data_IF_867259542916
#
_entry.id   IF_867259542916
#
_cell.length_a   1.000
_cell.length_b   1.000
_cell.length_c   1.000
_cell.angle_alpha   90.00
_cell.angle_beta   90.00
_cell.angle_gamma   90.00
#
_symmetry.space_group_name_H-M   'P 1'
#
loop_
_entity.id
_entity.type
_entity.pdbx_description
1 polymer ?
#
# COMPACT_ATOMS: atom_id res chain seq x y z
N UNK A 1 -32.60 -28.97 8.91
CA UNK A 1 -31.23 -27.95 8.97
C UNK A 1 -30.27 -28.28 7.94
N UNK A 2 -30.55 -29.72 7.17
CA UNK A 2 -29.57 -30.07 6.40
C UNK A 2 -30.69 -29.34 5.03
N UNK A 3 -31.49 -28.95 4.44
CA UNK A 3 -31.88 -28.69 2.90
C UNK A 3 -31.76 -27.08 3.03
N UNK A 4 -31.40 -26.56 4.24
CA UNK A 4 -31.43 -25.30 4.26
C UNK A 4 -30.06 -25.17 3.86
N UNK A 5 -28.88 -25.79 4.31
CA UNK A 5 -27.80 -25.76 3.85
C UNK A 5 -27.37 -26.35 2.51
N UNK A 6 -27.89 -27.17 2.04
CA UNK A 6 -28.50 -27.77 0.64
C UNK A 6 -28.40 -26.16 -0.48
N UNK A 7 -29.71 -25.85 -0.15
CA UNK A 7 -30.15 -24.53 -0.50
C UNK A 7 -29.34 -23.51 -0.40
N UNK A 8 -28.93 -23.62 0.12
CA UNK A 8 -27.51 -22.00 0.64
C UNK A 8 -26.26 -22.92 -0.58
N UNK A 9 -26.20 -23.95 -0.67
CA UNK A 9 -25.06 -24.04 -1.27
C UNK A 9 -24.99 -24.33 -2.81
N UNK A 10 -26.45 -24.82 -3.16
CA UNK A 10 -26.69 -24.11 -4.78
C UNK A 10 -26.93 -22.60 -5.03
N UNK A 11 -27.12 -22.22 -3.91
CA UNK A 11 -27.00 -20.24 -4.33
C UNK A 11 -25.60 -20.06 -4.67
N UNK A 12 -24.95 -20.36 -3.56
CA UNK A 12 -23.38 -20.11 -3.91
C UNK A 12 -22.90 -20.21 -5.25
N UNK A 13 -23.10 -21.88 -5.78
CA UNK A 13 -22.60 -22.33 -6.95
C UNK A 13 -23.15 -21.47 -8.08
N UNK A 14 -24.56 -21.28 -7.88
CA UNK A 14 -25.16 -20.33 -8.82
C UNK A 14 -24.44 -18.89 -8.77
N UNK A 15 -24.06 -17.96 -8.06
CA UNK A 15 -23.51 -16.89 -7.86
C UNK A 15 -21.81 -16.99 -8.31
N UNK A 16 -21.50 -18.03 -8.02
CA UNK A 16 -20.01 -18.52 -8.43
C UNK A 16 -20.12 -18.54 -9.67
N UNK A 17 -20.88 -19.32 -10.60
CA UNK A 17 -21.06 -19.41 -11.78
C UNK A 17 -20.67 -17.99 -12.73
N UNK A 18 -20.98 -17.20 -12.10
CA UNK A 18 -21.08 -15.58 -13.30
C UNK A 18 -19.66 -14.77 -12.91
N UNK A 19 -19.06 -14.92 -13.84
CA UNK A 19 -18.05 -13.95 -13.97
C UNK A 19 -18.23 -12.59 -14.11
N UNK A 20 -17.95 -11.77 -12.84
CA UNK A 20 -18.00 -9.85 -12.60
C UNK A 20 -16.89 -10.15 -12.94
N UNK A 21 -16.45 -9.05 -13.95
CA UNK A 21 -14.98 -8.55 -13.88
C UNK A 21 -14.80 -7.32 -12.23
N UNK A 22 -13.61 -7.51 -11.87
CA UNK A 22 -13.40 -6.88 -10.80
C UNK A 22 -13.65 -4.85 -11.39
N UNK A 23 -13.84 -4.73 -12.99
CA UNK A 23 -13.96 -3.41 -13.31
C UNK A 23 -15.44 -3.07 -13.59
N UNK A 24 -16.46 -4.02 -13.20
CA UNK A 24 -17.56 -3.77 -13.76
C UNK A 24 -18.30 -2.90 -11.93
N UNK A 25 -19.10 -1.82 -12.66
CA UNK A 25 -19.64 -1.10 -11.65
C UNK A 25 -21.01 -1.00 -10.89
N UNK A 26 -20.74 -0.63 -9.51
CA UNK A 26 -22.09 -1.61 -8.96
C UNK A 26 -23.62 -1.13 -9.38
N UNK A 27 -24.72 -1.94 -9.26
CA UNK A 27 -25.77 -0.98 -10.13
C UNK A 27 -26.24 0.09 -9.22
N UNK A 28 -25.87 0.36 -8.45
CA UNK A 28 -25.96 1.29 -7.72
C UNK A 28 -24.91 2.92 -7.67
N UNK A 29 -24.90 3.57 -8.29
CA UNK A 29 -23.78 4.85 -8.08
C UNK A 29 -24.26 5.85 -6.94
N UNK A 30 -23.32 5.94 -5.68
CA UNK A 30 -24.49 6.39 -4.71
C UNK A 30 -23.16 7.72 -5.15
N UNK A 31 -24.10 8.97 -5.97
CA UNK A 31 -23.12 10.15 -6.18
C UNK A 31 -23.53 11.39 -4.90
N UNK A 32 -22.26 11.72 -3.86
CA UNK A 32 -22.33 12.49 -2.89
C UNK A 32 -22.53 13.53 -3.64
N UNK A 33 -22.40 14.32 -4.34
CA UNK A 33 -22.24 15.63 -5.83
C UNK A 33 -23.57 16.43 -4.77
N UNK A 34 -24.15 17.55 -4.48
CA UNK A 34 -25.46 18.10 -4.29
C UNK A 34 -26.09 18.31 -5.84
N UNK A 35 -27.27 18.13 -5.33
CA UNK A 35 -27.48 18.48 -7.29
C UNK A 35 -27.29 19.85 -7.52
N UNK A 36 -26.82 21.11 -6.83
CA UNK A 36 -26.53 22.57 -7.86
C UNK A 36 -25.27 22.73 -7.10
N UNK A 37 -24.60 21.76 -7.02
CA UNK A 37 -23.05 21.74 -6.50
C UNK A 37 -21.95 21.80 -8.11
N UNK A 38 -21.87 22.83 -8.18
CA UNK A 38 -20.85 22.94 -9.22
C UNK A 38 -19.24 23.14 -8.75
N UNK A 39 -17.84 21.82 -8.80
CA UNK A 39 -17.00 21.90 -8.60
C UNK A 39 -16.08 22.39 -9.61
N UNK A 40 -14.83 22.94 -9.59
CA UNK A 40 -14.10 23.32 -10.27
C UNK A 40 -13.43 22.39 -11.08
N UNK A 41 -13.40 21.99 -12.36
CA UNK A 41 -13.14 20.61 -13.16
C UNK A 41 -11.52 20.69 -13.29
N UNK A 42 -10.81 21.99 -13.00
CA UNK A 42 -9.43 22.22 -13.64
C UNK A 42 -8.65 21.87 -12.55
N UNK A 43 -8.15 21.04 -12.51
CA UNK A 43 -7.33 20.59 -11.39
C UNK A 43 -5.58 21.88 -11.45
N UNK A 44 -5.73 22.37 -10.60
CA UNK A 44 -4.97 23.78 -10.52
C UNK A 44 -3.43 22.78 -10.21
N UNK A 45 -2.33 23.67 -10.49
CA UNK A 45 -1.04 22.96 -9.89
C UNK A 45 -0.82 23.18 -8.55
N UNK A 46 -0.58 22.28 -7.94
CA UNK A 46 -0.59 21.65 -5.81
C UNK A 46 0.89 22.52 -5.93
N UNK A 47 0.89 23.73 -4.81
CA UNK A 47 2.46 23.70 -4.04
C UNK A 47 1.73 22.47 -2.74
N UNK A 48 2.92 21.72 -2.69
CA UNK A 48 2.97 20.72 -1.78
C UNK A 48 4.05 21.32 -0.14
N UNK A 49 4.01 22.71 -0.47
CA UNK A 49 4.83 23.19 0.67
C UNK A 49 5.69 22.17 1.35
N UNK A 50 6.79 22.13 0.24
CA UNK A 50 8.01 21.24 1.01
C UNK A 50 9.07 22.04 1.71
N UNK A 51 9.08 21.69 2.57
CA UNK A 51 10.80 22.34 3.46
C UNK A 51 11.61 22.74 2.48
N UNK A 52 12.19 24.11 2.90
CA UNK A 52 13.25 24.57 1.99
C UNK A 52 14.37 23.62 2.34
N UNK A 53 14.78 23.17 3.64
CA UNK A 53 16.24 22.71 3.74
C UNK A 53 15.69 21.42 4.64
N UNK A 54 16.38 20.25 4.70
CA UNK A 54 16.62 19.40 5.00
C UNK A 54 17.81 18.43 5.22
N UNK A 55 18.16 18.34 6.67
CA UNK A 55 19.51 17.15 6.50
C UNK A 55 19.64 15.90 7.37
N UNK A 56 20.26 15.26 6.40
CA UNK A 56 20.60 13.98 6.96
C UNK A 56 20.66 14.10 8.64
N UNK A 57 19.89 12.85 9.23
CA UNK A 57 20.16 12.91 10.58
C UNK A 57 21.58 12.46 11.07
N UNK A 58 21.99 12.68 12.19
CA UNK A 58 23.17 12.26 12.67
C UNK A 58 23.15 10.72 12.80
N UNK A 59 21.95 10.21 13.19
CA UNK A 59 21.53 8.82 13.74
C UNK A 59 20.52 8.53 13.00
N UNK A 60 21.45 7.12 11.52
CA UNK A 60 20.00 6.98 10.43
C UNK A 60 18.75 6.45 10.75
N UNK A 61 18.48 5.89 11.99
CA UNK A 61 17.11 5.75 12.29
C UNK A 61 16.10 6.18 12.47
N UNK A 62 16.95 7.84 12.44
CA UNK A 62 15.89 9.17 12.64
C UNK A 62 14.91 9.34 11.30
N UNK A 63 15.61 8.67 10.47
CA UNK A 63 14.96 9.11 8.64
C UNK A 63 13.38 8.26 9.13
N UNK A 64 13.51 6.62 10.44
CA UNK A 64 11.61 6.60 10.09
C UNK A 64 10.75 7.44 10.54
N UNK A 65 11.24 8.99 11.00
CA UNK A 65 10.67 9.34 11.60
C UNK A 65 10.39 10.61 10.70
N UNK A 66 11.12 10.98 10.00
CA UNK A 66 11.13 11.73 8.66
C UNK A 66 9.65 11.83 8.25
N UNK A 67 8.97 12.93 8.06
CA UNK A 67 7.31 13.35 7.06
C UNK A 67 8.29 12.90 5.64
N UNK A 68 7.07 12.41 4.84
CA UNK A 68 7.16 12.64 3.37
C UNK A 68 8.04 13.28 2.98
N UNK A 69 7.31 14.49 2.57
CA UNK A 69 7.85 15.68 2.56
C UNK A 69 9.10 15.92 2.70
N UNK A 70 10.04 15.98 4.25
CA UNK A 70 11.18 15.95 4.31
C UNK A 70 12.20 14.92 3.70
N UNK A 71 11.86 13.74 3.69
CA UNK A 71 12.25 12.21 3.09
C UNK A 71 12.25 12.84 1.23
N UNK A 72 11.54 13.07 0.65
CA UNK A 72 11.71 14.31 -0.87
C UNK A 72 12.28 15.08 -0.57
N UNK A 73 12.58 15.76 0.04
CA UNK A 73 13.67 16.75 -0.14
C UNK A 73 14.84 16.52 0.34
N UNK A 74 15.40 15.26 0.83
CA UNK A 74 16.57 14.67 0.86
C UNK A 74 17.23 14.02 -0.46
N UNK A 75 15.99 13.30 -1.09
CA UNK A 75 16.24 12.97 -2.24
C UNK A 75 16.26 13.90 -3.22
N UNK A 76 15.13 14.90 -3.55
CA UNK A 76 15.46 16.12 -4.23
C UNK A 76 17.01 16.62 -4.49
N UNK A 77 17.42 16.78 -3.57
CA UNK A 77 18.78 17.19 -3.26
C UNK A 77 20.29 16.47 -2.99
N UNK A 78 19.62 15.17 -3.49
CA UNK A 78 20.47 14.39 -3.61
C UNK A 78 21.34 14.04 -2.54
N UNK A 79 20.87 14.12 -1.09
CA UNK A 79 21.38 13.84 0.11
C UNK A 79 21.51 12.43 0.36
N UNK A 80 20.00 11.80 0.12
CA UNK A 80 20.26 10.45 0.08
C UNK A 80 19.44 9.96 -1.55
N UNK A 81 19.94 8.66 -1.77
CA UNK A 81 19.32 8.07 -3.12
C UNK A 81 18.08 7.00 -2.49
N UNK A 82 17.44 7.29 -3.62
CA UNK A 82 16.52 6.27 -3.68
C UNK A 82 16.17 4.84 -3.09
N UNK A 83 17.21 4.02 -3.83
CA UNK A 83 17.95 2.73 -3.67
C UNK A 83 18.44 2.75 -1.81
N UNK A 84 19.21 3.77 -1.70
CA UNK A 84 19.14 3.94 0.22
C UNK A 84 18.15 4.11 0.84
N UNK A 85 17.69 4.94 0.95
CA UNK A 85 16.16 4.94 1.52
C UNK A 85 15.56 3.67 1.05
N UNK A 86 15.10 3.02 0.50
CA UNK A 86 14.63 1.74 -0.10
C UNK A 86 15.35 0.68 0.90
N UNK A 87 16.38 0.73 0.96
CA UNK A 87 17.30 -0.69 1.73
C UNK A 87 16.96 -0.27 3.45
N UNK A 88 17.05 0.89 3.78
CA UNK A 88 16.72 1.39 4.81
C UNK A 88 15.61 0.94 5.50
N UNK A 89 14.47 0.92 4.81
CA UNK A 89 13.20 0.82 5.09
C UNK A 89 12.61 -0.63 5.12
N UNK A 90 13.53 -1.41 4.02
CA UNK A 90 13.33 -2.94 4.00
C UNK A 90 13.93 -3.30 4.77
N UNK A 91 15.31 -3.02 5.53
CA UNK A 91 15.56 -3.38 7.02
C UNK A 91 15.21 -3.31 7.63
N UNK A 92 14.47 -2.28 7.72
CA UNK A 92 13.08 -2.16 9.32
C UNK A 92 12.21 -3.19 9.06
N UNK A 93 11.67 -3.13 8.16
CA UNK A 93 10.74 -4.08 7.90
C UNK A 93 11.02 -5.49 8.09
N UNK A 94 12.10 -6.00 7.81
CA UNK A 94 12.65 -7.44 7.76
C UNK A 94 12.64 -7.28 9.60
N UNK A 95 13.50 -6.22 10.22
CA UNK A 95 13.80 -6.81 11.93
C UNK A 95 11.98 -6.33 12.76
N UNK A 96 11.38 -5.69 12.29
CA UNK A 96 10.39 -5.43 13.36
C UNK A 96 8.84 -5.96 12.43
N UNK A 97 8.55 -6.53 10.95
CA UNK A 97 7.71 -7.04 10.52
C UNK A 97 7.15 -8.19 11.20
N UNK A 98 8.26 -9.33 11.58
CA UNK A 98 7.77 -10.66 12.00
C UNK A 98 7.04 -10.50 13.58
N UNK A 99 7.66 -9.55 14.31
CA UNK A 99 7.37 -9.03 15.90
C UNK A 99 6.04 -8.71 15.56
N UNK A 100 5.75 -7.36 14.78
CA UNK A 100 4.50 -6.86 14.63
C UNK A 100 3.69 -7.57 13.78
N UNK A 101 3.39 -8.38 12.81
CA UNK A 101 2.98 -9.78 12.28
C UNK A 101 2.49 -8.43 11.36
N UNK A 102 2.74 -7.54 10.60
CA UNK A 102 2.11 -6.36 9.76
C UNK A 102 2.65 -6.96 8.24
N UNK A 103 3.06 -7.78 7.75
CA UNK A 103 3.60 -7.92 6.79
C UNK A 103 3.11 -9.28 6.18
N UNK A 104 2.62 -9.11 5.11
CA UNK A 104 2.22 -9.87 4.03
C UNK A 104 2.88 -10.26 3.11
N UNK A 105 4.29 -9.67 2.35
CA UNK A 105 5.00 -9.70 1.30
C UNK A 105 5.77 -8.57 1.16
N UNK A 106 6.62 -8.67 1.34
CA UNK A 106 7.93 -8.08 0.67
C UNK A 106 7.91 -8.30 -0.66
N UNK A 107 8.56 -7.21 -1.42
CA UNK A 107 8.30 -6.18 -2.94
C UNK A 107 9.44 -6.22 -3.20
N UNK A 108 10.84 -6.72 -2.56
CA UNK A 108 12.34 -6.42 -2.82
C UNK A 108 12.53 -5.95 -4.01
N UNK A 109 12.19 -7.46 -4.96
CA UNK A 109 12.98 -7.02 -5.91
C UNK A 109 12.43 -6.07 -6.89
N UNK A 110 11.02 -6.00 -7.09
CA UNK A 110 10.55 -4.74 -7.42
C UNK A 110 11.11 -3.30 -6.94
N UNK A 111 10.56 -3.42 -5.59
CA UNK A 111 11.35 -2.13 -5.02
C UNK A 111 12.79 -1.47 -5.05
N UNK A 112 13.54 -2.95 -5.24
CA UNK A 112 15.30 -2.30 -5.28
C UNK A 112 15.22 -1.29 -7.07
N UNK A 113 13.97 -2.56 -8.17
CA UNK A 113 14.02 -2.07 -9.43
C UNK A 113 13.61 -0.59 -9.56
N UNK A 114 12.82 -0.49 -8.71
CA UNK A 114 11.55 0.76 -8.71
C UNK A 114 12.55 2.05 -8.43
N UNK A 115 13.09 1.92 -7.49
CA UNK A 115 14.34 2.88 -6.26
C UNK A 115 15.72 3.26 -7.40
N UNK A 116 16.22 2.29 -7.93
CA UNK A 116 17.14 2.36 -9.39
C UNK A 116 16.57 3.05 -10.21
N UNK A 117 15.70 2.97 -10.73
CA UNK A 117 14.91 3.97 -12.07
C UNK A 117 14.74 5.32 -11.05
N UNK A 118 13.60 5.32 -10.09
CA UNK A 118 13.74 6.81 -9.99
C UNK A 118 15.51 7.68 -9.72
N UNK A 119 16.42 7.26 -9.19
CA UNK A 119 18.00 7.09 -8.86
C UNK A 119 18.46 7.52 -10.38
N UNK A 120 18.40 6.74 -11.58
CA UNK A 120 18.47 7.21 -12.94
C UNK A 120 18.01 8.45 -13.58
N UNK A 121 16.35 8.31 -13.30
CA UNK A 121 15.66 9.76 -13.66
C UNK A 121 16.30 10.76 -13.31
N UNK A 122 16.24 10.89 -11.69
CA UNK A 122 17.04 12.40 -10.96
C UNK A 122 18.51 12.49 -11.15
N UNK A 123 19.41 11.52 -11.71
CA UNK A 123 20.32 12.14 -12.21
C UNK A 123 20.28 12.92 -13.90
N UNK A 124 19.18 12.05 -14.45
CA UNK A 124 19.13 12.57 -15.80
C UNK A 124 18.58 14.18 -15.76
N UNK A 125 18.36 14.65 -14.71
CA UNK A 125 17.32 15.45 -14.50
C UNK A 125 15.74 15.71 -14.30
N UNK A 126 15.04 14.60 -14.54
CA UNK A 126 13.58 13.55 -14.62
C UNK A 126 13.19 13.56 -12.63
N UNK A 127 13.08 14.77 -12.37
CA UNK A 127 11.77 14.38 -11.52
C UNK A 127 10.27 14.94 -11.18
N UNK A 128 9.46 13.39 -10.73
CA UNK A 128 8.04 13.42 -11.31
C UNK A 128 7.16 14.09 -9.95
N UNK A 129 7.93 14.84 -9.21
CA UNK A 129 7.10 15.21 -7.67
C UNK A 129 7.88 14.96 -6.72
N UNK A 130 7.07 14.93 -5.30
CA UNK A 130 7.30 14.59 -4.29
C UNK A 130 7.51 13.28 -3.80
N UNK A 131 6.63 12.27 -4.27
CA UNK A 131 6.69 11.15 -3.93
C UNK A 131 7.68 10.27 -4.65
N UNK A 132 8.45 10.86 -5.96
CA UNK A 132 9.57 10.34 -6.51
C UNK A 132 10.74 9.56 -5.50
N UNK A 133 11.04 8.70 -5.53
CA UNK A 133 12.10 7.52 -5.13
C UNK A 133 11.44 6.98 -4.06
N UNK A 134 10.04 7.94 -2.86
CA UNK A 134 9.87 7.29 -2.01
C UNK A 134 9.23 6.20 -1.79
N UNK A 135 9.79 5.06 -0.71
CA UNK A 135 9.13 3.87 -0.17
C UNK A 135 8.01 3.92 0.26
N UNK A 136 7.46 3.15 0.02
CA UNK A 136 6.02 2.71 0.96
C UNK A 136 4.79 1.50 0.58
N UNK A 137 4.57 1.12 1.43
CA UNK A 137 3.81 -0.01 1.55
C UNK A 137 1.96 -0.01 1.12
N UNK A 138 1.64 -1.36 0.40
CA UNK A 138 0.18 -1.21 0.36
C UNK A 138 -0.47 -2.33 0.88
N UNK A 139 -1.88 -1.72 1.68
CA UNK A 139 -3.01 -2.69 1.92
C UNK A 139 -2.90 -4.18 0.90
N UNK A 140 -3.11 -5.48 1.23
CA UNK A 140 -3.13 -6.55 1.13
C UNK A 140 -4.06 -6.60 0.39
N UNK A 141 -5.13 -5.63 0.20
CA UNK A 141 -6.55 -5.76 -0.71
C UNK A 141 -6.21 -4.98 -2.25
N UNK A 142 -5.33 -4.43 -2.48
CA UNK A 142 -4.44 -3.66 -3.62
C UNK A 142 -4.28 -4.62 -4.41
N UNK A 143 -4.26 -5.36 -5.54
CA UNK A 143 -3.56 -5.98 -6.55
C UNK A 143 -2.85 -5.37 -7.04
N UNK A 144 -1.48 -6.10 -7.13
CA UNK A 144 0.06 -5.74 -7.78
C UNK A 144 0.06 -7.01 -8.81
N UNK A 145 0.27 -6.84 -10.00
CA UNK A 145 0.58 -7.86 -10.94
C UNK A 145 1.61 -9.05 -10.53
N UNK A 146 1.72 -10.10 -10.39
CA UNK A 146 2.99 -11.03 -10.19
C UNK A 146 3.46 -11.19 -8.73
N UNK A 147 2.37 -10.40 -8.00
CA UNK A 147 2.41 -10.55 -6.02
C UNK A 147 1.10 -10.85 -6.12
N UNK A 148 1.18 -11.97 -4.75
CA UNK A 148 -0.37 -12.37 -4.22
C UNK A 148 -0.76 -11.12 -3.61
N UNK A 149 -2.49 -11.48 -3.92
CA UNK A 149 -3.11 -10.81 -2.94
C UNK A 149 -4.01 -11.29 -2.44
N UNK A 150 -4.09 -11.50 -0.96
CA UNK A 150 -5.06 -12.47 -0.53
C UNK A 150 -5.84 -11.90 0.36
N UNK A 151 -6.12 -10.84 0.62
CA UNK A 151 -7.00 -10.02 1.79
C UNK A 151 -7.24 -10.34 2.94
N UNK A 152 -6.22 -11.26 3.47
CA UNK A 152 -5.88 -11.86 5.04
C UNK A 152 -6.88 -12.89 4.91
N UNK A 153 -7.32 -13.62 4.14
CA UNK A 153 -8.39 -14.56 4.45
C UNK A 153 -7.77 -15.85 3.66
N UNK A 154 -7.86 -16.84 4.63
CA UNK A 154 -7.83 -18.50 4.18
C UNK A 154 -7.31 -19.21 2.95
N UNK A 155 -9.17 -19.34 2.33
CA UNK A 155 -9.26 -19.21 1.13
C UNK A 155 -8.25 -18.91 0.16
N UNK A 156 -8.34 -17.17 -0.17
CA UNK A 156 -7.68 -16.86 -1.04
C UNK A 156 -6.23 -16.58 -0.67
N UNK A 157 -5.50 -17.52 0.10
CA UNK A 157 -4.06 -17.35 0.76
C UNK A 157 -2.59 -17.26 -0.36
N UNK A 158 -3.25 -18.06 -1.74
CA UNK A 158 -2.71 -17.59 -3.00
C UNK A 158 -3.02 -17.42 -3.50
N UNK A 159 -4.19 -16.39 -3.96
CA UNK A 159 -4.94 -15.86 -4.83
C UNK A 159 -3.52 -14.69 -5.56
N UNK A 160 -3.92 -14.65 -6.91
CA UNK A 160 -2.91 -14.08 -7.67
C UNK A 160 -3.95 -13.25 -8.39
N UNK A 161 -4.14 -11.93 -8.62
CA UNK A 161 -4.67 -11.39 -9.74
C UNK A 161 -4.00 -10.55 -10.57
N UNK A 162 -4.45 -10.82 -12.22
CA UNK A 162 -3.01 -10.42 -12.74
C UNK A 162 -3.45 -9.02 -13.47
N UNK A 163 -3.58 -8.02 -12.60
CA UNK A 163 -4.25 -6.46 -12.93
C UNK A 163 -3.66 -5.61 -11.19
N UNK A 164 -2.91 -4.57 -12.17
CA UNK A 164 -2.33 -4.02 -10.76
C UNK A 164 -3.08 -2.73 -10.55
N UNK A 165 -3.51 -2.92 -9.02
CA UNK A 165 -4.68 -1.22 -9.14
C UNK A 165 -4.16 -0.09 -9.41
N UNK A 166 -5.53 0.46 -10.15
CA UNK A 166 -5.23 1.60 -10.38
C UNK A 166 -4.27 2.78 -9.37
N UNK A 167 -4.64 2.60 -8.70
CA UNK A 167 -3.82 3.67 -7.22
C UNK A 167 -2.58 3.13 -7.03
N UNK A 168 -2.46 1.82 -7.39
CA UNK A 168 -0.59 1.58 -7.28
C UNK A 168 0.21 1.73 -8.88
N UNK A 169 -0.39 2.13 -9.68
CA UNK A 169 -0.19 2.57 -11.26
C UNK A 169 0.05 4.31 -11.39
N UNK A 170 -0.60 4.72 -10.19
CA UNK A 170 -0.72 6.16 -10.16
C UNK A 170 0.32 6.66 -9.45
N UNK A 171 0.88 5.66 -8.44
CA UNK A 171 1.74 5.45 -7.30
C UNK A 171 3.07 5.42 -8.31
N UNK A 172 3.35 4.14 -9.02
CA UNK A 172 4.21 4.21 -9.66
C UNK A 172 4.38 5.54 -10.80
N UNK A 173 3.51 6.14 -11.08
CA UNK A 173 3.84 6.88 -12.32
C UNK A 173 4.19 8.10 -11.57
N UNK A 174 3.39 8.46 -10.37
CA UNK A 174 4.39 9.54 -9.23
C UNK A 174 5.54 9.10 -8.88
N UNK A 175 6.58 8.14 -9.36
CA UNK A 175 7.72 7.70 -8.96
C UNK A 175 8.12 7.19 -7.84
N UNK A 176 6.98 6.29 -6.57
CA UNK A 176 6.91 5.61 -5.75
C UNK A 176 7.30 4.45 -6.18
N UNK A 177 7.94 3.90 -4.78
CA UNK A 177 8.61 2.57 -4.90
C UNK A 177 8.28 2.07 -3.95
N UNK A 178 7.25 0.60 -4.03
CA UNK A 178 6.48 -0.38 -3.99
C UNK A 178 7.67 -1.06 -3.08
N UNK A 179 7.48 -1.47 -1.96
CA UNK A 179 8.43 -2.60 -1.08
C UNK A 179 7.79 -3.27 0.24
N UNK A 180 6.50 -3.53 -0.30
CA UNK A 180 5.84 -4.35 1.26
C UNK A 180 3.85 -4.33 0.26
N UNK A 181 3.44 -5.36 0.42
CA UNK A 181 1.89 -5.52 0.51
C UNK A 181 2.11 -5.79 2.45
N UNK A 182 1.09 -4.87 3.00
CA UNK A 182 0.53 -5.09 4.74
C UNK A 182 -0.12 -5.87 4.72
N UNK A 183 -0.02 -6.46 6.47
CA UNK A 183 -1.51 -7.03 6.72
C UNK A 183 -2.73 -6.12 7.05
N UNK A 184 -3.70 -7.17 7.03
CA UNK A 184 -5.42 -6.05 7.08
C UNK A 184 -6.36 -7.26 7.62
N UNK A 185 -7.03 -7.31 8.21
CA UNK A 185 -7.90 -8.54 8.54
C UNK A 185 -8.58 -9.31 7.40
N UNK A 186 -8.87 -10.76 7.73
CA UNK A 186 -9.56 -10.89 6.95
C UNK A 186 -11.06 -10.13 6.09
N UNK A 187 -11.10 -10.05 4.60
CA UNK A 187 -12.16 -9.13 3.88
C UNK A 187 -12.51 -8.29 4.51
N UNK A 188 -11.41 -7.50 4.81
CA UNK A 188 -11.42 -6.08 5.45
C UNK A 188 -11.95 -5.86 6.95
N UNK A 189 -12.27 -7.00 7.69
CA UNK A 189 -13.17 -7.16 9.01
C UNK A 189 -11.97 -7.22 9.78
N UNK A 190 -12.16 -6.21 11.18
CA UNK A 190 -11.26 -6.26 12.25
C UNK A 190 -9.73 -6.51 12.21
N UNK A 191 -8.64 -7.04 12.86
CA UNK A 191 -7.28 -7.09 12.35
C UNK A 191 -6.61 -8.48 12.77
N UNK A 192 -7.63 -9.67 12.86
CA UNK A 192 -7.01 -10.96 12.51
C UNK A 192 -6.97 -11.17 11.25
N UNK A 193 -6.09 -11.96 10.83
CA UNK A 193 -5.92 -12.38 9.17
C UNK A 193 -4.84 -13.93 9.38
N UNK A 194 -5.79 -14.59 8.46
CA UNK A 194 -5.34 -16.17 8.65
C UNK A 194 -5.44 -16.74 10.08
N UNK A 195 -4.73 -16.92 10.80
CA UNK A 195 -4.77 -17.46 12.11
C UNK A 195 -3.94 -16.59 12.96
N UNK A 196 -3.47 -15.32 12.93
CA UNK A 196 -2.51 -14.24 13.44
C UNK A 196 -3.12 -12.71 13.50
N UNK A 197 -2.56 -11.96 14.50
CA UNK A 197 -2.96 -10.56 14.36
C UNK A 197 -2.30 -9.72 14.43
N UNK A 198 -2.06 -8.85 13.71
CA UNK A 198 -1.20 -7.42 13.82
C UNK A 198 -0.98 -6.71 15.17
N UNK A 199 -0.07 -6.74 15.53
CA UNK A 199 0.58 -6.56 16.66
C UNK A 199 0.27 -4.48 16.88
N UNK A 200 -0.05 -3.89 18.03
CA UNK A 200 -0.10 -2.69 17.88
C UNK A 200 1.37 -2.32 18.87
N UNK A 201 2.23 -1.61 17.74
CA UNK A 201 3.85 -0.99 18.26
C UNK A 201 3.67 0.00 19.28
N UNK A 202 2.63 0.58 20.16
CA UNK A 202 3.02 0.75 21.14
C UNK A 202 2.48 0.22 22.12
N UNK A 203 2.28 -1.65 22.23
CA UNK A 203 1.93 -2.26 23.14
C UNK A 203 1.72 -3.18 22.18
N UNK A 204 2.37 -4.43 22.37
CA UNK A 204 2.52 -5.70 21.78
C UNK A 204 1.84 -6.65 22.54
N UNK A 205 0.89 -6.45 24.02
CA UNK A 205 0.30 -6.89 24.34
C UNK A 205 -1.93 -7.17 23.23
N UNK A 206 -1.31 -6.15 22.87
CA UNK A 206 -2.95 -5.72 22.23
C UNK A 206 -3.00 -5.71 20.47
N UNK A 207 -4.06 -6.06 19.84
CA UNK A 207 -3.92 -5.68 18.57
C UNK A 207 -3.77 -4.28 17.58
N UNK A 208 -3.81 -4.06 16.45
CA UNK A 208 -3.28 -2.74 15.79
C UNK A 208 -5.28 -2.44 15.20
N UNK A 209 -6.22 -2.87 15.71
CA UNK A 209 -7.29 -2.96 15.26
C UNK A 209 -7.74 -2.97 13.89
N UNK A 210 -8.59 -2.24 13.31
CA UNK A 210 -9.13 -3.17 11.52
C UNK A 210 -9.68 -2.07 10.90
N UNK A 211 -9.94 -2.44 9.78
CA UNK A 211 -9.09 -3.68 8.82
C UNK A 211 -7.62 -3.15 8.22
N UNK A 212 -7.64 -2.30 8.40
CA UNK A 212 -5.96 -1.72 7.26
C UNK A 212 -4.70 -1.56 8.19
N UNK A 213 -4.45 -2.68 9.38
CA UNK A 213 -4.21 -3.39 10.71
C UNK A 213 -2.61 -3.02 10.14
N UNK A 214 -1.75 -3.73 9.18
CA UNK A 214 -0.57 -3.33 8.99
C UNK A 214 -0.30 -2.33 8.16
N UNK A 215 -1.63 -1.78 7.64
CA UNK A 215 -0.83 -0.45 7.41
C UNK A 215 -0.44 1.03 8.28
N UNK A 216 -1.50 0.81 9.71
CA UNK A 216 -1.15 1.46 10.43
C UNK A 216 0.20 1.33 11.30
N UNK A 217 0.43 -0.12 11.39
CA UNK A 217 1.48 -0.61 12.39
C UNK A 217 2.73 -0.29 11.73
N UNK A 218 3.37 -0.64 9.92
CA UNK A 218 4.07 -0.41 9.39
C UNK A 218 5.16 0.83 9.57
#
# INVERSE_FOLDING_TARGET
>A
MMDGLESSLKAFESMRSFTLKNSTPPAIIFNPVPADACFDQIQQSIDWNLPEKVELPEYKEELAFYSVSELSVLIKTKKITSTDLTKFFLNRLKKFGDTLHCIITLTEELGFKQAQKADEELANGIYRGPLHGIPYGVKDLLAVEGYKTTWGAGPFKDQVIEETATIVKKLEQAGAVLIAKLSMGALAMGDVWYRDTTLNPWNLRQGSSGSSAGSATA
#
